data_IF_744600657689
#
_entry.id   IF_744600657689
#
_cell.length_a   1.000
_cell.length_b   1.000
_cell.length_c   1.000
_cell.angle_alpha   90.00
_cell.angle_beta   90.00
_cell.angle_gamma   90.00
#
_symmetry.space_group_name_H-M   'P 1'
#
loop_
_entity.id
_entity.type
_entity.pdbx_description
1 polymer ?
#
# COMPACT_ATOMS: atom_id res chain seq x y z
N UNK A 1 -24.67 22.72 -9.74
CA UNK A 1 -23.51 23.05 -8.17
C UNK A 1 -24.53 23.01 -7.08
N UNK A 2 -24.82 24.17 -6.76
CA UNK A 2 -26.11 24.24 -5.43
C UNK A 2 -27.22 23.12 -5.20
N UNK A 3 -27.80 22.65 -6.53
CA UNK A 3 -28.49 21.48 -6.02
C UNK A 3 -27.58 20.04 -5.95
N UNK A 4 -26.81 19.78 -6.39
CA UNK A 4 -25.73 18.56 -6.01
C UNK A 4 -25.16 19.00 -4.56
N UNK A 5 -24.56 19.96 -4.10
CA UNK A 5 -24.44 19.89 -2.37
C UNK A 5 -25.96 20.15 -1.86
N UNK A 6 -27.12 20.21 -2.25
CA UNK A 6 -28.29 20.10 -1.57
C UNK A 6 -28.65 18.84 -1.50
N UNK A 7 -28.51 18.33 -2.33
CA UNK A 7 -28.67 16.64 -2.61
C UNK A 7 -27.62 15.43 -1.65
N UNK A 8 -26.64 16.26 -1.55
CA UNK A 8 -25.65 15.56 -0.51
C UNK A 8 -25.88 15.68 1.42
N UNK A 9 -26.21 17.18 0.98
CA UNK A 9 -26.84 17.61 2.40
C UNK A 9 -27.94 17.34 3.02
N UNK A 10 -29.14 16.90 2.01
CA UNK A 10 -30.31 16.24 2.68
C UNK A 10 -29.72 14.71 2.98
N UNK A 11 -28.89 14.04 1.95
CA UNK A 11 -28.50 12.76 2.25
C UNK A 11 -27.85 12.42 3.82
N UNK A 12 -26.45 13.53 3.57
CA UNK A 12 -25.96 13.42 4.99
C UNK A 12 -26.96 13.92 6.43
N UNK A 13 -27.55 14.17 6.04
CA UNK A 13 -28.94 15.01 7.48
C UNK A 13 -29.43 13.94 7.40
N UNK A 14 -29.99 13.40 6.85
CA UNK A 14 -31.16 11.96 6.93
C UNK A 14 -30.05 10.41 7.56
N UNK A 15 -28.76 10.73 6.99
CA UNK A 15 -28.09 9.65 7.82
C UNK A 15 -27.33 9.46 8.60
N UNK A 16 -27.21 10.75 9.43
CA UNK A 16 -26.05 10.78 10.45
C UNK A 16 -27.14 11.83 11.18
N UNK A 17 -28.23 12.73 10.95
CA UNK A 17 -29.24 13.35 12.18
C UNK A 17 -28.20 15.02 11.72
N UNK A 18 -27.48 15.05 11.19
CA UNK A 18 -27.37 16.75 10.72
C UNK A 18 -26.41 16.79 9.56
N UNK A 19 -26.44 17.28 8.79
CA UNK A 19 -25.04 17.69 7.59
C UNK A 19 -24.05 18.20 7.67
N UNK A 20 -22.82 17.79 7.53
CA UNK A 20 -21.84 18.16 7.87
C UNK A 20 -20.92 18.37 6.44
N UNK A 21 -20.10 19.83 6.75
CA UNK A 21 -19.46 20.44 5.41
C UNK A 21 -19.01 19.58 4.72
N UNK A 22 -17.82 19.15 5.43
CA UNK A 22 -16.28 18.26 4.89
C UNK A 22 -16.98 17.46 4.39
N UNK A 23 -18.13 16.73 5.22
CA UNK A 23 -19.01 15.20 4.07
C UNK A 23 -19.21 15.83 2.84
N UNK A 24 -20.13 16.90 3.13
CA UNK A 24 -20.65 17.14 1.55
C UNK A 24 -20.05 17.76 0.06
N UNK A 25 -18.71 18.77 0.98
CA UNK A 25 -17.55 18.82 0.01
C UNK A 25 -16.92 17.39 -0.67
N UNK A 26 -16.65 16.34 -0.05
CA UNK A 26 -16.44 15.69 -0.11
C UNK A 26 -16.98 14.88 -1.30
N UNK A 27 -18.47 14.94 -1.29
CA UNK A 27 -19.44 14.41 -2.34
C UNK A 27 -19.37 15.05 -3.16
N UNK A 28 -19.35 16.40 -3.20
CA UNK A 28 -19.70 17.35 -4.64
C UNK A 28 -18.48 17.17 -5.62
N UNK A 29 -16.97 16.74 -4.88
CA UNK A 29 -15.98 17.02 -5.67
C UNK A 29 -15.76 15.27 -5.93
N UNK A 30 -16.17 14.37 -5.33
CA UNK A 30 -16.27 13.03 -6.73
C UNK A 30 -17.27 13.09 -7.60
N UNK A 31 -18.74 13.75 -7.60
CA UNK A 31 -19.76 13.56 -8.29
C UNK A 31 -19.76 14.49 -9.69
N UNK A 32 -18.46 15.98 -9.54
CA UNK A 32 -17.49 16.78 -9.46
C UNK A 32 -16.49 17.13 -9.86
N UNK A 33 -15.46 16.42 -10.63
CA UNK A 33 -14.15 16.30 -9.87
C UNK A 33 -13.54 17.37 -10.40
N UNK A 34 -13.89 18.47 -11.30
CA UNK A 34 -13.46 20.06 -11.80
C UNK A 34 -13.85 20.57 -10.73
N UNK A 35 -14.66 20.60 -9.96
CA UNK A 35 -14.48 21.80 -8.95
C UNK A 35 -13.70 21.56 -7.91
N UNK A 36 -12.59 20.78 -7.86
CA UNK A 36 -11.92 20.64 -7.12
C UNK A 36 -10.38 21.81 -6.98
N UNK A 37 -10.11 22.30 -8.14
CA UNK A 37 -9.62 23.39 -8.37
C UNK A 37 -9.92 24.78 -7.71
N UNK A 38 -10.92 24.77 -7.37
CA UNK A 38 -11.80 25.98 -6.32
C UNK A 38 -12.14 26.04 -5.16
N UNK A 39 -11.89 24.77 -4.43
CA UNK A 39 -12.22 24.78 -2.97
C UNK A 39 -12.86 26.29 -2.03
N UNK A 40 -11.73 27.09 -2.56
CA UNK A 40 -11.61 28.34 -1.61
C UNK A 40 -12.83 29.18 -1.72
N UNK A 41 -13.60 29.06 -2.88
CA UNK A 41 -14.55 29.54 -3.70
C UNK A 41 -16.02 28.42 -3.79
N UNK A 42 -15.53 27.37 -3.25
CA UNK A 42 -16.75 26.22 -3.30
C UNK A 42 -17.18 26.32 -1.77
N UNK A 43 -16.37 26.21 -0.60
CA UNK A 43 -16.50 25.88 0.44
C UNK A 43 -17.59 26.80 1.46
N UNK A 44 -17.96 28.29 1.00
CA UNK A 44 -18.79 29.03 1.61
C UNK A 44 -20.07 28.80 1.17
N UNK A 45 -19.77 28.28 0.26
CA UNK A 45 -21.60 27.71 -0.51
C UNK A 45 -21.93 26.59 -0.07
N UNK A 46 -21.36 25.95 0.30
CA UNK A 46 -21.36 24.31 0.73
C UNK A 46 -21.57 24.69 2.36
N UNK A 47 -21.36 25.70 2.56
CA UNK A 47 -21.73 25.76 4.46
C UNK A 47 -23.04 26.81 4.25
N UNK A 48 -23.46 27.70 3.24
CA UNK A 48 -24.79 27.92 3.32
C UNK A 48 -25.93 27.33 2.83
N UNK A 49 -25.33 25.85 2.14
CA UNK A 49 -26.66 24.58 1.78
C UNK A 49 -26.77 24.00 3.01
N UNK A 50 -25.40 23.46 3.99
CA UNK A 50 -25.48 22.69 4.63
C UNK A 50 -26.18 23.52 5.74
N UNK A 51 -26.13 24.66 6.21
CA UNK A 51 -26.72 25.69 7.44
C UNK A 51 -28.56 25.19 6.64
N UNK A 52 -29.05 25.85 5.40
CA UNK A 52 -30.19 25.47 5.25
C UNK A 52 -31.19 23.95 5.51
N UNK A 53 -30.66 23.33 5.32
CA UNK A 53 -30.56 21.98 5.49
C UNK A 53 -30.55 21.76 6.92
N UNK A 54 -29.63 22.19 7.78
CA UNK A 54 -30.06 21.96 8.94
C UNK A 54 -30.81 22.85 9.49
N UNK A 55 -31.42 23.34 9.41
CA UNK A 55 -32.52 24.32 9.08
C UNK A 55 -33.74 23.88 9.83
N UNK A 56 -33.68 22.26 8.95
CA UNK A 56 -35.04 21.90 8.34
C UNK A 56 -35.42 21.22 9.22
N UNK A 57 -37.01 20.80 9.76
CA UNK A 57 -37.45 19.76 10.29
C UNK A 57 -37.01 17.98 9.92
N UNK A 58 -37.11 17.03 10.56
CA UNK A 58 -36.46 16.16 10.00
C UNK A 58 -37.55 15.31 8.98
N UNK A 59 -39.01 16.01 8.93
CA UNK A 59 -39.78 15.09 8.40
C UNK A 59 -39.62 16.07 6.72
N UNK A 60 -39.32 17.26 6.73
CA UNK A 60 -39.13 18.04 5.40
C UNK A 60 -37.79 17.54 5.04
N UNK A 61 -36.76 17.15 5.95
CA UNK A 61 -35.42 16.42 4.97
C UNK A 61 -36.10 15.08 4.23
N UNK A 62 -36.91 14.50 5.18
CA UNK A 62 -37.35 13.11 4.68
C UNK A 62 -38.30 13.29 3.39
N UNK A 63 -39.06 14.38 3.12
CA UNK A 63 -39.99 14.86 1.93
C UNK A 63 -39.12 15.59 0.76
N UNK A 64 -37.75 16.22 1.05
CA UNK A 64 -37.45 16.83 0.37
C UNK A 64 -36.13 15.83 -0.38
N UNK A 65 -35.42 14.67 0.40
CA UNK A 65 -34.93 13.79 -0.20
C UNK A 65 -35.82 12.79 -1.52
N UNK A 66 -36.91 13.35 -1.10
CA UNK A 66 -37.95 12.40 -2.22
C UNK A 66 -37.40 12.36 -3.87
N UNK A 67 -37.27 14.05 -3.63
CA UNK A 67 -36.96 14.56 -5.25
C UNK A 67 -35.83 14.14 -6.01
N UNK A 68 -34.93 13.57 -5.16
CA UNK A 68 -33.20 12.80 -5.42
C UNK A 68 -33.26 11.13 -5.49
N UNK A 69 -33.47 11.23 -6.95
CA UNK A 69 -33.16 9.40 -7.07
C UNK A 69 -31.59 8.90 -6.76
N UNK A 70 -31.45 8.58 -5.60
CA UNK A 70 -30.96 7.78 -4.71
C UNK A 70 -30.51 6.62 -5.33
N UNK A 71 -29.69 6.01 -6.14
CA UNK A 71 -29.66 4.52 -6.60
C UNK A 71 -28.83 3.85 -5.43
N UNK A 72 -30.15 3.41 -4.36
CA UNK A 72 -29.69 3.40 -3.39
C UNK A 72 -28.89 1.82 -3.92
N UNK A 73 -26.76 1.85 -3.60
CA UNK A 73 -26.58 0.87 -4.14
C UNK A 73 -26.48 -0.08 -2.56
N UNK A 74 -27.87 -1.09 -2.64
CA UNK A 74 -27.91 -2.13 -2.04
C UNK A 74 -26.58 -2.81 -1.78
N UNK A 75 -26.25 -2.70 -0.81
CA UNK A 75 -24.94 -3.67 -0.46
C UNK A 75 -25.70 -4.95 -0.21
N UNK A 76 -25.18 -5.42 -1.12
CA UNK A 76 -25.57 -6.98 -1.28
C UNK A 76 -25.00 -7.86 0.47
N UNK A 77 -25.46 -7.77 1.15
CA UNK A 77 -24.66 -8.43 2.74
C UNK A 77 -25.22 -10.07 2.50
N UNK A 78 -24.98 -10.78 1.29
CA UNK A 78 -24.63 -12.04 1.10
C UNK A 78 -23.34 -12.22 0.98
N UNK A 79 -22.47 -12.48 2.07
CA UNK A 79 -21.51 -12.93 2.27
C UNK A 79 -20.74 -14.38 1.84
N UNK A 80 -20.94 -14.61 0.69
CA UNK A 80 -20.62 -15.58 -0.16
C UNK A 80 -19.11 -14.99 -0.58
N UNK A 81 -18.04 -15.40 -0.20
CA UNK A 81 -17.02 -15.85 -0.65
C UNK A 81 -16.86 -15.96 -2.47
N UNK A 82 -16.67 -14.63 -2.86
CA UNK A 82 -16.72 -14.18 -4.39
C UNK A 82 -15.47 -15.72 -4.75
N UNK A 83 -15.71 -16.15 -6.07
CA UNK A 83 -15.09 -17.11 -6.40
C UNK A 83 -13.96 -16.82 -7.17
N UNK A 84 -12.60 -17.61 -7.02
CA UNK A 84 -11.20 -16.89 -7.55
C UNK A 84 -11.73 -17.35 -9.20
N UNK A 85 -10.95 -16.47 -9.91
CA UNK A 85 -11.06 -16.19 -11.53
C UNK A 85 -10.72 -17.85 -12.04
N UNK A 86 -9.41 -18.22 -11.70
CA UNK A 86 -9.36 -19.81 -12.24
C UNK A 86 -8.51 -20.97 -11.02
N UNK A 87 -9.43 -21.37 -9.91
CA UNK A 87 -9.44 -22.17 -9.15
C UNK A 87 -8.30 -23.29 -8.81
N UNK A 88 -7.97 -23.67 -9.82
CA UNK A 88 -7.00 -24.80 -9.73
C UNK A 88 -6.15 -24.56 -9.09
N UNK A 89 -5.80 -25.59 -7.86
CA UNK A 89 -4.83 -25.64 -6.89
C UNK A 89 -4.03 -24.22 -6.44
N UNK A 90 -4.73 -23.01 -6.57
CA UNK A 90 -4.32 -21.58 -5.52
C UNK A 90 -2.78 -21.88 -4.73
N UNK A 91 -1.75 -21.31 -5.32
CA UNK A 91 -1.22 -20.88 -3.99
C UNK A 91 -0.98 -19.64 -3.02
N UNK A 92 -2.00 -19.76 -1.98
CA UNK A 92 -2.09 -18.02 -1.30
C UNK A 92 -0.99 -18.07 -0.19
N UNK A 93 -0.81 -17.04 0.13
CA UNK A 93 -0.09 -16.46 1.47
C UNK A 93 -0.71 -15.13 2.43
N UNK A 94 0.05 -15.62 3.91
CA UNK A 94 -0.90 -14.54 4.63
C UNK A 94 0.44 -14.21 4.80
N UNK A 95 1.15 -13.07 4.81
CA UNK A 95 2.45 -12.15 4.81
C UNK A 95 2.35 -11.18 5.82
N UNK A 96 2.62 -11.50 7.23
CA UNK A 96 2.51 -10.51 8.09
C UNK A 96 4.03 -10.43 8.48
N UNK A 97 3.76 -8.56 8.70
CA UNK A 97 5.65 -8.40 9.08
C UNK A 97 5.63 -8.52 10.79
N UNK A 98 6.83 -9.03 11.41
CA UNK A 98 6.70 -9.26 12.79
C UNK A 98 6.98 -7.95 13.40
N UNK A 99 6.38 -7.36 13.48
CA UNK A 99 6.17 -6.07 14.95
C UNK A 99 5.48 -6.16 16.36
N UNK A 100 5.29 -7.58 16.06
CA UNK A 100 3.99 -7.81 17.19
C UNK A 100 3.35 -8.79 16.91
N UNK A 101 2.10 -9.60 18.08
CA UNK A 101 1.32 -10.32 17.46
C UNK A 101 0.56 -10.14 16.98
N UNK A 102 -0.43 -11.15 16.33
CA UNK A 102 -1.33 -11.06 15.17
C UNK A 102 -2.49 -10.33 16.03
N UNK A 103 -3.35 -9.04 15.72
CA UNK A 103 -4.48 -8.41 16.09
C UNK A 103 -5.84 -8.88 15.11
N UNK A 104 -6.91 -8.12 15.55
CA UNK A 104 -8.28 -8.93 14.56
C UNK A 104 -8.06 -8.24 13.30
N UNK A 105 -7.75 -7.36 13.35
CA UNK A 105 -7.85 -6.75 11.62
C UNK A 105 -6.21 -7.84 10.51
N UNK A 106 -5.47 -8.75 11.34
CA UNK A 106 -4.80 -9.74 10.61
C UNK A 106 -6.05 -11.00 10.58
N UNK A 107 -6.19 -11.07 11.82
CA UNK A 107 -7.57 -12.51 10.99
C UNK A 107 -7.88 -12.20 10.30
N UNK A 108 -8.56 -10.95 9.77
CA UNK A 108 -9.26 -10.90 8.17
C UNK A 108 -8.74 -11.56 7.02
N UNK A 109 -7.04 -11.23 7.05
CA UNK A 109 -6.63 -11.70 5.48
C UNK A 109 -6.28 -13.53 6.00
N UNK A 110 -5.70 -13.68 7.03
CA UNK A 110 -5.38 -15.19 7.29
C UNK A 110 -6.79 -15.97 7.54
N UNK A 111 -7.73 -15.87 7.57
CA UNK A 111 -9.07 -16.35 7.78
C UNK A 111 -9.61 -16.74 6.53
N UNK A 112 -9.38 -15.30 5.44
CA UNK A 112 -9.62 -15.67 4.04
C UNK A 112 -8.85 -16.00 3.24
N UNK A 113 -7.47 -16.31 3.39
CA UNK A 113 -6.29 -17.30 2.88
C UNK A 113 -7.07 -19.04 3.21
N UNK A 114 -6.97 -18.94 4.32
CA UNK A 114 -7.11 -20.18 4.71
C UNK A 114 -8.62 -20.96 4.39
N UNK A 115 -9.35 -20.32 4.15
CA UNK A 115 -10.68 -20.82 3.78
C UNK A 115 -10.95 -20.51 2.01
N UNK A 116 -10.09 -19.53 1.28
CA UNK A 116 -9.81 -19.61 -0.28
C UNK A 116 -8.88 -21.12 -0.50
N UNK A 117 -7.87 -21.71 0.28
CA UNK A 117 -7.20 -22.70 0.11
C UNK A 117 -7.58 -24.00 0.35
N UNK A 118 -8.87 -24.03 1.30
CA UNK A 118 -9.55 -25.57 1.88
C UNK A 118 -10.37 -25.67 0.71
N UNK A 119 -10.82 -24.50 0.11
CA UNK A 119 -12.39 -24.30 -0.70
C UNK A 119 -11.73 -24.87 -2.47
N UNK A 120 -10.50 -24.46 -2.30
CA UNK A 120 -9.93 -25.10 -3.81
C UNK A 120 -8.71 -26.34 -3.61
N UNK A 121 -8.69 -26.79 -2.46
CA UNK A 121 -7.45 -27.79 -2.67
C UNK A 121 -6.16 -27.13 -2.47
N UNK A 122 -6.17 -25.67 -2.46
CA UNK A 122 -4.96 -24.53 -2.79
C UNK A 122 -3.80 -25.10 -1.34
N UNK A 123 -2.61 -24.22 -1.81
CA UNK A 123 -1.68 -24.42 -0.63
C UNK A 123 -1.66 -22.88 0.16
N UNK A 124 -1.76 -22.89 1.26
CA UNK A 124 -1.05 -21.32 1.95
C UNK A 124 0.24 -21.60 2.48
N UNK A 125 1.36 -20.30 1.87
CA UNK A 125 2.30 -19.96 2.73
C UNK A 125 2.49 -18.91 3.83
N UNK A 126 2.77 -19.17 4.69
CA UNK A 126 3.28 -18.25 6.24
C UNK A 126 4.52 -17.54 5.44
N UNK A 127 4.33 -16.03 4.96
CA UNK A 127 5.57 -15.66 4.55
C UNK A 127 5.77 -14.47 5.84
N UNK A 128 6.98 -14.59 6.26
CA UNK A 128 7.40 -13.47 7.48
C UNK A 128 7.99 -12.24 6.84
N UNK A 129 7.16 -11.09 6.58
CA UNK A 129 8.09 -9.70 5.69
C UNK A 129 8.68 -9.08 7.03
N UNK A 130 10.21 -9.24 7.01
CA UNK A 130 11.01 -8.41 8.17
C UNK A 130 12.05 -7.79 7.68
N UNK A 131 11.96 -7.67 6.19
CA UNK A 131 13.44 -7.32 5.61
C UNK A 131 13.33 -5.47 6.08
N UNK A 132 12.66 -5.04 7.08
CA UNK A 132 12.73 -3.87 7.77
C UNK A 132 13.13 -3.68 9.20
N UNK A 133 14.27 -3.55 9.32
CA UNK A 133 14.89 -4.23 10.56
C UNK A 133 14.31 -3.22 11.56
N UNK A 134 14.23 -1.98 11.05
CA UNK A 134 13.43 -0.66 12.85
C UNK A 134 12.64 -1.30 12.98
N UNK A 135 11.48 -2.18 12.18
CA UNK A 135 10.30 -2.56 12.49
C UNK A 135 10.13 -4.34 13.16
N UNK A 136 11.06 -5.02 13.23
CA UNK A 136 11.13 -6.73 13.89
C UNK A 136 11.13 -6.34 15.18
N UNK A 137 10.38 -7.14 15.97
CA UNK A 137 10.62 -7.61 17.23
C UNK A 137 10.60 -9.35 17.01
N UNK A 138 11.99 -9.63 17.40
CA UNK A 138 12.38 -11.13 17.71
C UNK A 138 11.21 -11.82 18.66
N UNK A 139 10.59 -11.36 19.05
CA UNK A 139 9.27 -11.82 20.13
C UNK A 139 8.51 -12.23 19.08
N UNK A 140 7.85 -11.45 17.93
CA UNK A 140 6.89 -12.01 17.07
C UNK A 140 6.33 -13.13 16.39
N UNK A 141 7.42 -13.45 16.31
CA UNK A 141 7.62 -14.56 14.61
C UNK A 141 7.20 -15.84 15.73
N UNK A 142 7.15 -15.99 17.41
CA UNK A 142 6.83 -17.18 17.78
C UNK A 142 5.01 -16.67 18.26
N UNK A 143 4.88 -15.21 18.43
CA UNK A 143 3.63 -14.83 18.66
C UNK A 143 2.59 -14.91 17.00
N UNK A 144 3.43 -14.76 15.75
CA UNK A 144 2.37 -14.85 14.81
C UNK A 144 2.05 -16.37 14.53
N UNK A 145 3.19 -17.35 14.77
CA UNK A 145 2.45 -18.89 14.48
C UNK A 145 1.91 -19.02 15.90
N UNK A 146 1.85 -19.29 17.01
CA UNK A 146 0.70 -18.79 17.79
C UNK A 146 -0.59 -18.79 17.66
N UNK A 147 -0.78 -17.32 17.23
CA UNK A 147 -1.86 -16.56 16.43
C UNK A 147 -2.30 -17.52 15.20
N UNK A 148 -1.64 -17.97 14.61
CA UNK A 148 -1.93 -18.59 13.61
C UNK A 148 -2.71 -20.21 14.11
N UNK A 149 -2.15 -20.73 15.10
CA UNK A 149 -2.56 -21.91 15.67
C UNK A 149 -3.72 -21.98 16.57
N UNK A 150 -3.58 -20.83 17.40
CA UNK A 150 -5.41 -20.47 17.71
C UNK A 150 -6.07 -19.99 16.42
N UNK A 151 -6.15 -19.66 15.60
CA UNK A 151 -7.21 -19.48 14.78
C UNK A 151 -7.45 -20.87 14.38
N UNK A 152 -6.53 -22.24 14.30
CA UNK A 152 -7.02 -23.35 13.42
C UNK A 152 -6.21 -23.16 11.98
N UNK A 153 -5.50 -22.12 11.57
CA UNK A 153 -4.96 -22.09 10.79
C UNK A 153 -3.60 -22.67 10.44
N UNK A 154 -3.55 -24.23 9.31
CA UNK A 154 -2.81 -24.47 8.78
C UNK A 154 -1.94 -23.94 7.60
N UNK A 155 -0.40 -24.29 7.42
CA UNK A 155 0.62 -23.50 6.34
C UNK A 155 0.98 -24.75 6.35
N UNK A 156 1.22 -24.61 4.70
CA UNK A 156 2.17 -25.98 4.21
C UNK A 156 3.71 -25.50 4.01
N UNK A 157 4.10 -24.49 4.05
CA UNK A 157 5.93 -23.69 4.25
C UNK A 157 5.66 -22.12 4.98
N UNK A 158 6.57 -22.10 5.61
CA UNK A 158 7.30 -20.55 6.42
C UNK A 158 8.37 -20.41 5.58
N UNK A 159 8.23 -18.87 4.84
CA UNK A 159 9.08 -18.70 4.32
C UNK A 159 9.59 -17.11 4.92
N UNK A 160 10.97 -17.16 5.49
CA UNK A 160 11.45 -15.56 6.22
C UNK A 160 12.04 -14.50 5.31
N UNK A 161 11.67 -13.63 4.97
CA UNK A 161 12.58 -12.66 3.83
C UNK A 161 13.95 -12.37 4.45
N UNK A 162 14.33 -12.38 5.16
CA UNK A 162 15.33 -11.68 6.16
C UNK A 162 16.54 -12.80 5.11
N UNK A 163 16.25 -14.49 5.49
CA UNK A 163 16.80 -15.30 5.27
C UNK A 163 17.29 -15.64 3.39
N UNK A 164 16.30 -14.86 2.76
CA UNK A 164 16.59 -14.81 1.73
C UNK A 164 17.55 -13.33 0.92
N UNK A 165 18.02 -12.36 1.49
CA UNK A 165 18.84 -11.24 1.37
C UNK A 165 19.77 -11.63 -0.01
N UNK A 166 20.45 -12.43 -0.08
CA UNK A 166 21.59 -13.37 -1.17
C UNK A 166 20.51 -13.15 -2.13
N UNK A 167 19.31 -13.66 -2.32
CA UNK A 167 18.29 -13.80 -3.49
C UNK A 167 17.75 -12.46 -3.68
N UNK A 168 17.57 -11.41 -3.26
CA UNK A 168 17.60 -10.12 -3.50
C UNK A 168 18.44 -9.11 -3.99
N UNK A 169 19.68 -9.60 -3.52
CA UNK A 169 20.83 -8.52 -3.81
C UNK A 169 21.22 -9.49 -6.06
N UNK A 170 21.15 -10.50 -5.76
CA UNK A 170 21.44 -11.27 -7.19
C UNK A 170 20.47 -9.74 -8.28
N UNK A 171 18.80 -10.62 -7.57
CA UNK A 171 18.02 -9.67 -8.85
C UNK A 171 18.06 -8.66 -8.79
N UNK A 172 18.46 -7.73 -7.85
CA UNK A 172 19.13 -6.22 -8.41
C UNK A 172 20.18 -6.10 -8.92
N UNK A 173 21.76 -6.98 -8.72
CA UNK A 173 22.26 -7.08 -9.72
C UNK A 173 22.15 -7.18 -10.86
N UNK A 174 21.35 -8.33 -11.32
CA UNK A 174 20.77 -8.34 -12.77
C UNK A 174 20.21 -7.03 -13.26
N UNK A 175 19.21 -7.00 -12.45
CA UNK A 175 18.68 -5.16 -13.23
C UNK A 175 19.53 -4.31 -13.32
N UNK A 176 20.56 -4.01 -12.48
CA UNK A 176 21.55 -3.10 -12.61
C UNK A 176 22.38 -3.61 -14.33
N UNK A 177 22.59 -5.13 -14.41
CA UNK A 177 23.54 -5.37 -15.59
C UNK A 177 22.61 -5.09 -16.61
N UNK A 178 21.49 -5.31 -17.02
CA UNK A 178 20.65 -4.85 -17.67
C UNK A 178 19.93 -3.34 -18.18
N UNK A 179 21.12 -2.77 -17.23
CA UNK A 179 20.53 -1.22 -16.95
C UNK A 179 19.08 -0.67 -16.90
N UNK A 180 18.59 -1.73 -16.24
CA UNK A 180 17.23 -1.40 -15.55
C UNK A 180 16.79 -0.81 -14.40
N UNK A 181 17.83 -0.58 -13.39
CA UNK A 181 17.97 -0.10 -12.24
C UNK A 181 19.60 0.49 -12.23
N UNK A 182 19.30 1.75 -11.39
CA UNK A 182 20.53 2.49 -10.90
C UNK A 182 20.53 2.72 -9.79
N UNK A 183 21.90 2.56 -8.89
CA UNK A 183 22.59 3.18 -7.62
C UNK A 183 22.39 5.06 -7.47
N UNK A 184 20.68 5.46 -6.91
CA UNK A 184 21.14 7.08 -6.91
C UNK A 184 21.89 7.37 -5.10
N UNK A 185 22.64 8.44 -5.88
CA UNK A 185 23.55 8.99 -4.92
C UNK A 185 22.59 10.22 -4.19
N UNK A 186 21.94 10.65 -4.63
CA UNK A 186 21.30 12.29 -4.32
C UNK A 186 20.44 11.89 -3.32
N UNK A 187 20.64 13.33 -2.42
CA UNK A 187 19.41 13.65 -0.94
C UNK A 187 18.62 13.27 -1.14
N UNK A 188 18.13 12.71 -0.21
CA UNK A 188 16.69 12.44 -0.53
C UNK A 188 15.63 13.36 -1.16
N UNK A 189 15.83 14.72 -0.63
CA UNK A 189 14.98 16.02 -0.91
C UNK A 189 15.45 16.41 -1.89
N UNK A 190 16.44 16.75 -2.60
CA UNK A 190 16.67 17.24 -4.18
C UNK A 190 16.35 15.80 -4.93
N UNK A 191 16.05 14.54 -5.01
CA UNK A 191 15.55 13.64 -5.25
C UNK A 191 13.61 13.97 -5.43
N UNK A 192 13.42 14.12 -4.20
CA UNK A 192 11.87 14.13 -4.30
C UNK A 192 11.09 15.47 -4.83
N UNK A 193 11.91 16.93 -4.75
CA UNK A 193 11.86 18.00 -5.95
C UNK A 193 12.07 17.59 -7.29
N UNK A 194 13.10 16.96 -7.91
CA UNK A 194 13.15 15.91 -9.15
C UNK A 194 12.21 15.23 -9.49
N UNK A 195 11.41 14.37 -9.29
CA UNK A 195 10.47 13.76 -8.98
C UNK A 195 9.44 14.36 -9.29
N UNK A 196 9.04 15.05 -8.12
CA UNK A 196 7.46 16.01 -8.27
C UNK A 196 7.66 16.37 -9.44
N UNK A 197 8.87 17.39 -10.22
CA UNK A 197 8.84 18.29 -11.57
C UNK A 197 9.17 17.25 -12.62
N UNK A 198 9.15 15.91 -12.56
CA UNK A 198 8.68 14.70 -13.09
C UNK A 198 10.21 15.02 -13.95
N UNK A 199 11.54 15.11 -13.50
CA UNK A 199 12.73 15.45 -13.82
C UNK A 199 13.41 14.52 -13.17
N UNK A 200 14.19 13.69 -14.94
CA UNK A 200 15.22 12.30 -13.98
C UNK A 200 16.28 13.15 -12.88
N UNK A 201 17.18 12.46 -12.31
CA UNK A 201 18.39 12.56 -11.80
C UNK A 201 19.74 12.15 -12.65
N UNK A 202 20.91 13.01 -12.42
CA UNK A 202 21.70 12.17 -13.30
C UNK A 202 22.33 10.99 -12.88
N UNK A 203 22.14 10.42 -11.72
CA UNK A 203 22.50 9.28 -11.17
C UNK A 203 21.97 8.44 -12.24
N UNK A 204 20.47 8.07 -12.98
CA UNK A 204 19.91 7.21 -13.47
C UNK A 204 21.24 7.43 -15.78
N UNK A 205 22.03 8.25 -15.49
CA UNK A 205 22.82 8.12 -16.43
C UNK A 205 23.89 7.30 -16.29
N UNK A 206 24.59 6.57 -14.99
CA UNK A 206 25.41 5.97 -14.75
C UNK A 206 25.27 4.46 -15.40
N UNK A 207 26.90 4.24 -16.42
CA UNK A 207 27.09 2.71 -16.44
C UNK A 207 26.74 1.65 -16.18
N UNK A 208 26.76 0.57 -16.63
CA UNK A 208 26.45 -0.94 -15.77
C UNK A 208 27.70 -0.85 -14.64
N UNK A 209 28.75 -0.63 -14.93
CA UNK A 209 30.12 -0.78 -14.26
C UNK A 209 30.17 0.30 -13.20
N UNK A 210 29.76 1.47 -13.56
CA UNK A 210 29.52 2.53 -12.35
C UNK A 210 28.92 1.99 -11.18
N UNK A 211 27.21 1.63 -11.53
CA UNK A 211 26.26 0.97 -11.05
C UNK A 211 26.69 -0.13 -9.88
N UNK A 212 27.48 -0.94 -10.62
CA UNK A 212 28.11 -2.29 -9.73
C UNK A 212 29.54 -1.81 -8.96
N UNK A 213 30.34 -0.70 -9.35
CA UNK A 213 30.86 -0.28 -8.05
C UNK A 213 30.44 0.35 -7.13
N UNK A 214 29.24 1.43 -7.36
CA UNK A 214 28.39 1.69 -5.91
C UNK A 214 27.56 1.16 -5.62
N UNK A 215 27.13 -0.27 -6.11
CA UNK A 215 26.48 -1.39 -5.46
C UNK A 215 27.16 -1.74 -4.78
N UNK A 216 28.42 -2.34 -4.71
CA UNK A 216 29.28 -2.80 -3.79
C UNK A 216 29.68 -2.04 -2.68
N UNK A 217 29.77 -0.51 -2.84
CA UNK A 217 29.94 0.37 -2.11
C UNK A 217 28.84 0.40 -0.97
N UNK A 218 27.47 0.18 -1.05
CA UNK A 218 26.68 0.07 -0.54
C UNK A 218 26.59 -1.24 0.77
N UNK A 219 27.45 -2.03 0.57
CA UNK A 219 27.94 -2.91 1.33
C UNK A 219 28.87 -2.85 2.13
N UNK A 220 29.79 -1.53 2.19
CA UNK A 220 31.34 -1.44 2.84
C UNK A 220 31.35 -0.05 3.29
N UNK A 221 30.89 0.57 2.38
CA UNK A 221 31.49 2.27 2.47
C UNK A 221 30.48 3.01 2.59
N UNK A 222 29.44 3.12 2.20
CA UNK A 222 28.32 4.34 1.86
C UNK A 222 27.62 4.24 3.26
N UNK A 223 27.08 5.13 3.81
CA UNK A 223 26.09 5.28 5.03
C UNK A 223 24.90 4.96 4.93
N UNK A 224 23.78 4.88 5.93
CA UNK A 224 22.54 4.90 5.42
C UNK A 224 22.38 6.48 4.75
N UNK A 225 21.48 6.81 3.97
CA UNK A 225 20.58 7.61 3.35
C UNK A 225 21.28 8.20 2.09
N UNK A 226 23.03 7.76 1.97
CA UNK A 226 24.13 8.14 0.86
C UNK A 226 23.75 7.54 -0.34
N UNK A 227 23.32 5.97 -0.22
CA UNK A 227 22.83 5.42 -1.91
C UNK A 227 21.69 4.60 -1.56
N UNK A 228 20.97 4.49 -2.43
CA UNK A 228 20.13 3.69 -2.60
C UNK A 228 19.83 2.91 -4.11
N UNK A 229 19.14 1.67 -4.08
CA UNK A 229 18.93 1.61 -5.62
C UNK A 229 17.40 1.66 -5.82
N UNK A 230 17.01 2.50 -7.22
CA UNK A 230 16.30 2.52 -8.05
C UNK A 230 15.55 1.43 -8.75
N UNK A 231 14.67 1.92 -9.31
CA UNK A 231 14.31 0.66 -10.69
C UNK A 231 14.27 2.21 -11.69
N UNK A 232 14.46 2.09 -12.64
CA UNK A 232 14.29 2.81 -13.99
C UNK A 232 12.82 2.79 -14.58
N UNK A 233 11.75 3.54 -13.95
CA UNK A 233 10.45 3.19 -14.27
C UNK A 233 9.88 4.46 -15.13
N UNK A 234 9.49 4.89 -15.53
CA UNK A 234 8.72 6.37 -16.36
C UNK A 234 8.67 7.37 -15.18
N UNK A 235 9.43 8.33 -15.26
CA UNK A 235 9.20 10.04 -14.31
C UNK A 235 7.69 10.47 -14.62
N UNK A 236 6.93 10.64 -15.70
CA UNK A 236 5.56 10.92 -16.12
C UNK A 236 4.75 9.92 -15.87
N UNK A 237 4.64 8.89 -15.09
CA UNK A 237 3.98 8.40 -14.29
C UNK A 237 2.80 9.11 -13.78
N UNK A 238 1.46 8.91 -13.56
CA UNK A 238 0.26 9.49 -12.84
C UNK A 238 0.82 9.11 -11.36
N UNK A 239 1.29 8.20 -10.62
CA UNK A 239 1.17 7.81 -9.39
C UNK A 239 2.96 8.23 -9.15
N UNK A 240 2.92 8.89 -8.75
CA UNK A 240 4.20 9.65 -7.64
C UNK A 240 5.15 7.99 -7.31
N UNK A 241 4.32 7.57 -6.37
CA UNK A 241 5.35 6.29 -6.03
C UNK A 241 5.33 5.75 -6.85
N UNK A 242 5.37 5.24 -7.76
CA UNK A 242 5.90 4.50 -8.86
C UNK A 242 6.92 5.24 -9.65
N UNK A 243 7.54 6.58 -9.39
CA UNK A 243 8.19 6.94 -10.56
C UNK A 243 9.56 6.84 -9.64
N UNK A 244 10.61 6.08 -10.22
CA UNK A 244 11.95 6.01 -10.25
C UNK A 244 11.77 5.25 -8.60
N UNK A 245 11.06 4.41 -8.07
CA UNK A 245 10.77 3.75 -6.49
C UNK A 245 12.61 3.11 -6.57
N UNK A 246 12.47 3.45 -4.73
CA UNK A 246 13.41 2.50 -4.11
C UNK A 246 13.49 1.27 -4.32
N UNK A 247 14.23 0.04 -4.49
CA UNK A 247 13.80 -1.29 -4.65
C UNK A 247 15.13 -1.69 -3.45
N UNK A 248 15.89 -1.26 -3.26
CA UNK A 248 17.00 -1.03 -2.16
C UNK A 248 17.63 -0.26 -1.03
N UNK A 249 17.97 0.00 0.11
CA UNK A 249 18.57 0.47 1.14
C UNK A 249 19.60 0.28 1.77
N UNK A 250 20.40 0.84 2.15
CA UNK A 250 21.30 0.65 3.66
C UNK A 250 20.12 0.98 4.87
N UNK A 251 20.03 0.45 5.85
CA UNK A 251 19.32 0.58 6.93
C UNK A 251 20.18 1.02 7.75
N UNK A 252 19.66 1.89 8.82
CA UNK A 252 20.30 2.68 10.01
C UNK A 252 20.72 1.57 11.23
N UNK A 253 19.32 0.10 11.45
CA UNK A 253 19.17 -0.55 12.14
C UNK A 253 20.11 -1.78 11.58
N UNK A 254 20.37 -2.65 12.90
CA UNK A 254 20.60 -4.16 12.36
C UNK A 254 19.58 -5.09 12.45
N UNK A 255 19.30 -5.97 11.94
CA UNK A 255 18.27 -6.90 11.96
C UNK A 255 18.40 -8.12 13.05
N UNK A 256 17.30 -7.85 14.24
CA UNK A 256 17.66 -8.68 15.00
C UNK A 256 18.35 -10.53 15.29
N UNK A 257 17.98 -10.68 13.97
CA UNK A 257 18.68 -12.14 13.63
C UNK A 257 19.35 -12.17 12.41
N UNK A 258 20.20 -10.84 12.29
CA UNK A 258 21.15 -11.14 10.55
C UNK A 258 22.26 -10.24 11.36
N UNK A 259 23.43 -11.24 11.57
CA UNK A 259 24.47 -10.47 12.25
C UNK A 259 25.28 -9.91 10.55
N UNK A 260 25.84 -8.45 10.39
CA UNK A 260 26.63 -8.35 9.43
C UNK A 260 25.78 -7.72 7.77
N UNK A 261 24.79 -7.80 8.12
CA UNK A 261 23.61 -7.50 6.62
C UNK A 261 23.45 -6.22 7.16
N UNK A 262 23.29 -4.99 6.28
CA UNK A 262 22.88 -3.56 6.31
C UNK A 262 22.14 -3.27 4.94
N UNK A 263 21.95 -3.45 3.90
CA UNK A 263 21.24 -3.40 2.79
C UNK A 263 19.99 -4.04 2.76
N UNK A 264 19.03 -3.68 2.43
CA UNK A 264 17.54 -4.33 2.37
C UNK A 264 17.11 -3.99 1.24
N UNK A 265 16.28 -4.87 1.06
CA UNK A 265 14.92 -4.66 -0.17
C UNK A 265 13.90 -4.14 0.44
N UNK A 266 13.04 -3.24 -0.37
CA UNK A 266 12.11 -2.27 0.37
C UNK A 266 10.59 -3.30 -0.24
N UNK A 267 9.52 -3.18 0.72
CA UNK A 267 8.70 -4.29 0.52
C UNK A 267 8.49 -4.71 -1.67
N UNK A 268 8.14 -3.63 -2.57
CA UNK A 268 7.52 -3.71 -3.82
C UNK A 268 8.49 -4.83 -4.49
N UNK A 269 10.04 -4.56 -3.77
CA UNK A 269 10.85 -5.57 -4.70
C UNK A 269 11.10 -6.68 -4.12
N UNK A 270 10.90 -7.14 -2.90
CA UNK A 270 10.81 -8.18 -2.18
C UNK A 270 10.14 -9.10 -2.40
N UNK A 271 8.66 -8.45 -2.51
CA UNK A 271 7.11 -9.02 -2.63
C UNK A 271 6.54 -9.97 -4.43
N UNK A 272 7.37 -9.11 -5.57
CA UNK A 272 7.11 -9.50 -6.70
C UNK A 272 8.17 -10.77 -7.08
N UNK A 273 9.84 -10.85 -6.61
CA UNK A 273 10.32 -11.69 -6.39
C UNK A 273 9.77 -13.19 -5.69
N UNK A 274 9.46 -12.67 -4.95
CA UNK A 274 8.79 -14.27 -3.46
C UNK A 274 7.58 -14.39 -4.11
N UNK A 275 6.87 -13.41 -4.48
CA UNK A 275 5.53 -14.05 -5.58
C UNK A 275 5.63 -14.79 -6.37
N UNK A 276 6.47 -14.34 -7.28
CA UNK A 276 7.09 -15.08 -8.55
C UNK A 276 7.42 -16.70 -8.27
N UNK A 277 8.73 -16.48 -7.29
CA UNK A 277 9.08 -17.82 -6.96
C UNK A 277 8.43 -19.39 -6.13
N UNK A 278 7.78 -18.31 -5.48
CA UNK A 278 6.98 -18.94 -4.32
C UNK A 278 5.41 -19.58 -5.31
N UNK A 279 5.35 -18.87 -6.98
CA UNK A 279 4.01 -19.82 -7.93
C UNK A 279 2.57 -18.89 -7.00
N UNK A 280 2.98 -17.86 -6.16
CA UNK A 280 1.67 -17.08 -5.21
C UNK A 280 0.69 -16.62 -6.33
#
# INVERSE_FOLDING_TARGET
>A
MKDIAYKHALKNALDFGEAEVNAVLRKVIMECPELKKDISFLLPKIQEVVSEVNSLSKNAVKVEITRYNFQSKKKSRKGKFQDLPNPSNPVLRFAPNPSGPLHLGHCRAAILNDEYAKKYDGKLILRIEDTDPTRVDPKAYALIEKGLKWLEIKYHKVVVQSTRLDLYYKYAEDLLKINAAYVCTCKQSNFKKLRDSRKYCNCRQKSSEENQKDFNKMFTSYNPGEAVVRLKTDINLSDPAMREFVILRISTEIHPKLKNKRVYPLYNFAVVIDDHLLEI
#
